data_IF_654689631487
#
_entry.id   IF_654689631487
#
_cell.length_a   1.000
_cell.length_b   1.000
_cell.length_c   1.000
_cell.angle_alpha   90.00
_cell.angle_beta   90.00
_cell.angle_gamma   90.00
#
_symmetry.space_group_name_H-M   'P 1'
#
loop_
_entity.id
_entity.type
_entity.pdbx_description
1 polymer ?
#
# COMPACT_ATOMS: atom_id res chain seq x y z
N UNK A 1 -57.29 -19.66 26.01
CA UNK A 1 -56.85 -19.85 24.93
C UNK A 1 -57.16 -18.72 23.84
N UNK A 2 -56.25 -18.04 23.71
CA UNK A 2 -56.89 -17.07 22.64
C UNK A 2 -54.87 -16.35 23.04
N UNK A 3 -54.23 -16.80 21.65
CA UNK A 3 -52.71 -16.09 21.98
C UNK A 3 -53.05 -14.72 20.67
N UNK A 4 -52.53 -13.74 21.27
CA UNK A 4 -52.26 -12.69 20.39
C UNK A 4 -50.90 -12.49 19.85
N UNK A 5 -51.26 -12.25 18.10
CA UNK A 5 -50.33 -12.64 17.92
C UNK A 5 -49.57 -10.98 17.67
N UNK A 6 -48.63 -11.29 17.94
CA UNK A 6 -47.81 -9.67 17.46
C UNK A 6 -47.40 -9.23 16.07
N UNK A 7 -48.28 -9.01 15.25
CA UNK A 7 -47.33 -8.21 14.07
C UNK A 7 -46.45 -7.35 14.18
N UNK A 8 -45.81 -7.88 14.16
CA UNK A 8 -44.24 -7.35 14.02
C UNK A 8 -44.37 -6.62 12.58
N UNK A 9 -44.51 -5.46 12.22
CA UNK A 9 -44.22 -4.29 11.32
C UNK A 9 -43.14 -4.60 10.47
N UNK A 10 -42.33 -5.59 9.80
CA UNK A 10 -41.37 -5.09 8.67
C UNK A 10 -41.05 -4.13 8.05
N UNK A 11 -40.26 -3.68 8.38
CA UNK A 11 -40.35 -2.12 7.90
C UNK A 11 -39.16 -2.53 6.53
N UNK A 12 -39.77 -2.28 5.25
CA UNK A 12 -39.45 -2.23 4.06
C UNK A 12 -38.19 -1.55 4.05
N UNK A 13 -36.83 -2.31 4.10
CA UNK A 13 -35.61 -1.73 3.46
C UNK A 13 -36.17 -0.80 2.04
N UNK A 14 -36.29 0.81 1.97
CA UNK A 14 -36.42 1.35 0.77
C UNK A 14 -36.03 0.84 -0.34
N UNK A 15 -36.55 0.11 -1.12
CA UNK A 15 -36.16 -0.60 -2.43
C UNK A 15 -35.73 0.67 -3.07
N UNK A 16 -33.88 0.97 -3.71
CA UNK A 16 -32.98 2.07 -3.97
C UNK A 16 -33.80 1.92 -5.66
N UNK A 17 -34.56 2.96 -6.36
CA UNK A 17 -34.79 2.59 -7.94
C UNK A 17 -33.76 1.93 -9.10
N UNK A 18 -33.71 1.06 -9.62
CA UNK A 18 -33.32 0.09 -10.74
C UNK A 18 -32.45 1.22 -11.01
N UNK A 19 -32.77 2.38 -11.99
CA UNK A 19 -32.20 2.76 -12.68
C UNK A 19 -31.93 4.22 -12.23
N UNK A 20 -31.26 5.16 -12.49
CA UNK A 20 -30.30 6.05 -11.86
C UNK A 20 -29.68 6.79 -12.93
N UNK A 21 -29.91 8.14 -13.44
CA UNK A 21 -29.11 8.90 -13.74
C UNK A 21 -28.24 9.66 -12.98
N UNK A 22 -26.76 9.49 -13.38
CA UNK A 22 -25.92 9.96 -12.54
C UNK A 22 -24.51 10.99 -13.91
N UNK A 23 -23.62 11.59 -13.00
CA UNK A 23 -22.32 11.82 -13.83
C UNK A 23 -21.16 11.07 -13.82
N UNK A 24 -20.39 10.78 -14.42
CA UNK A 24 -19.39 10.07 -14.56
C UNK A 24 -18.49 10.14 -13.13
N UNK A 25 -18.50 11.56 -12.99
CA UNK A 25 -18.20 11.53 -11.74
C UNK A 25 -18.24 10.93 -10.46
N UNK A 26 -19.58 11.50 -9.92
CA UNK A 26 -20.43 10.91 -9.18
C UNK A 26 -20.56 9.29 -9.35
N UNK A 27 -20.24 8.32 -10.34
CA UNK A 27 -20.47 7.31 -10.71
C UNK A 27 -19.16 6.43 -10.23
N UNK A 28 -17.90 7.60 -10.77
CA UNK A 28 -16.19 7.13 -10.55
C UNK A 28 -16.39 7.29 -9.05
N UNK A 29 -17.06 8.42 -8.32
CA UNK A 29 -16.81 8.57 -6.83
C UNK A 29 -18.13 7.62 -5.89
N UNK A 30 -19.10 6.79 -6.53
CA UNK A 30 -19.63 5.62 -6.18
C UNK A 30 -18.81 4.48 -6.11
N UNK A 31 -18.09 3.69 -7.10
CA UNK A 31 -17.54 3.11 -7.13
C UNK A 31 -16.30 2.80 -6.76
N UNK A 32 -15.55 3.99 -6.67
CA UNK A 32 -13.87 4.29 -5.65
C UNK A 32 -13.86 4.10 -4.37
N UNK A 33 -14.93 5.09 -4.17
CA UNK A 33 -15.68 5.91 -2.75
C UNK A 33 -15.42 4.24 -1.47
N UNK A 34 -15.88 3.19 -1.93
CA UNK A 34 -16.09 2.22 -1.12
C UNK A 34 -14.58 1.65 -0.87
N UNK A 35 -14.20 1.29 0.33
CA UNK A 35 -12.91 0.50 0.63
C UNK A 35 -13.05 -0.60 -0.09
N UNK A 36 -13.66 -1.02 -0.99
CA UNK A 36 -13.00 -2.16 -2.54
C UNK A 36 -12.99 -1.89 -3.57
N UNK A 37 -12.25 -2.72 -4.62
CA UNK A 37 -13.00 -2.02 -5.90
C UNK A 37 -13.89 -2.69 -6.63
N UNK A 38 -14.66 -2.49 -7.88
CA UNK A 38 -15.86 -2.48 -8.35
C UNK A 38 -15.55 -3.56 -9.35
N UNK A 39 -16.39 -4.59 -9.58
CA UNK A 39 -16.64 -4.98 -10.36
C UNK A 39 -17.88 -4.99 -11.58
N UNK A 40 -17.44 -4.72 -12.65
CA UNK A 40 -18.60 -4.46 -13.42
C UNK A 40 -18.70 -5.62 -14.74
N UNK A 41 -19.85 -6.32 -14.83
CA UNK A 41 -20.18 -7.39 -15.66
C UNK A 41 -21.00 -6.88 -16.56
N UNK A 42 -20.13 -7.36 -17.98
CA UNK A 42 -20.97 -6.94 -19.05
C UNK A 42 -21.81 -8.51 -19.54
N UNK A 43 -23.12 -7.88 -19.42
CA UNK A 43 -24.18 -8.96 -19.68
C UNK A 43 -23.78 -9.62 -20.97
N UNK A 44 -23.70 -8.72 -22.23
CA UNK A 44 -23.44 -8.92 -24.17
C UNK A 44 -22.18 -9.46 -24.23
N UNK A 45 -21.13 -8.87 -23.78
CA UNK A 45 -20.01 -9.27 -23.94
C UNK A 45 -19.25 -10.58 -22.81
N UNK A 46 -18.82 -11.32 -23.29
CA UNK A 46 -18.12 -12.41 -21.92
C UNK A 46 -17.20 -11.78 -21.01
N UNK A 47 -17.22 -10.51 -20.78
CA UNK A 47 -15.95 -9.62 -20.01
C UNK A 47 -16.81 -9.29 -18.31
N UNK A 48 -15.20 -9.34 -17.95
CA UNK A 48 -15.40 -8.77 -16.01
C UNK A 48 -14.63 -7.75 -16.53
N UNK A 49 -14.95 -6.41 -16.11
CA UNK A 49 -13.75 -5.51 -15.69
C UNK A 49 -14.10 -5.29 -14.10
N UNK A 50 -12.99 -5.29 -13.69
CA UNK A 50 -11.74 -5.00 -12.76
C UNK A 50 -11.71 -3.82 -12.46
N UNK A 51 -12.47 -2.77 -11.85
CA UNK A 51 -12.08 -1.21 -11.16
C UNK A 51 -11.14 -1.90 -10.12
N UNK A 52 -9.51 -1.48 -10.22
CA UNK A 52 -8.63 -1.07 -9.27
C UNK A 52 -8.59 0.18 -8.84
N UNK A 53 -8.52 0.63 -7.39
CA UNK A 53 -8.46 1.85 -7.06
C UNK A 53 -7.41 2.83 -7.97
N UNK A 54 -7.16 3.69 -7.74
CA UNK A 54 -6.22 4.51 -8.10
C UNK A 54 -4.66 4.35 -7.09
N UNK A 55 -3.81 3.85 -8.30
CA UNK A 55 -2.59 3.41 -7.24
C UNK A 55 -2.25 5.04 -6.62
N UNK A 56 -2.47 4.32 -4.83
CA UNK A 56 -1.99 5.59 -3.73
C UNK A 56 -0.39 5.25 -3.55
N UNK A 57 0.52 6.03 -3.48
CA UNK A 57 2.14 6.49 -3.37
C UNK A 57 2.59 6.88 -2.30
N UNK A 58 3.26 6.68 -1.36
CA UNK A 58 4.44 7.22 -0.50
C UNK A 58 6.15 7.66 -0.98
N UNK A 59 6.64 8.49 -1.01
CA UNK A 59 7.58 8.33 -1.50
C UNK A 59 8.82 7.83 0.23
N UNK A 60 9.36 7.15 0.02
CA UNK A 60 10.23 6.49 1.20
C UNK A 60 11.50 5.93 0.51
N UNK A 61 12.27 5.78 2.14
CA UNK A 61 13.63 5.63 2.08
C UNK A 61 13.99 4.38 2.40
N UNK A 62 14.95 3.87 1.37
CA UNK A 62 15.00 2.43 1.71
C UNK A 62 15.94 2.08 3.35
N UNK A 63 15.80 1.27 4.02
CA UNK A 63 16.40 1.11 5.55
C UNK A 63 17.40 -0.36 5.69
N UNK A 64 16.66 -1.58 4.84
CA UNK A 64 17.56 -2.56 5.07
C UNK A 64 17.04 -3.40 4.38
N UNK A 65 18.31 -4.27 3.76
CA UNK A 65 17.29 -5.43 2.94
C UNK A 65 17.62 -6.86 3.78
N UNK A 66 17.19 -7.96 3.34
CA UNK A 66 17.67 -9.15 3.45
C UNK A 66 18.10 -10.28 2.06
N UNK A 67 19.02 -10.90 2.93
CA UNK A 67 20.05 -11.65 1.83
C UNK A 67 19.40 -12.86 1.86
N UNK A 68 19.18 -13.52 0.62
CA UNK A 68 19.12 -14.89 0.63
C UNK A 68 19.14 -16.04 -0.67
N UNK A 69 18.90 -16.81 -0.52
CA UNK A 69 19.40 -17.57 -2.14
C UNK A 69 17.96 -17.82 -3.02
N UNK A 70 17.99 -16.95 -3.56
CA UNK A 70 17.25 -17.33 -4.86
C UNK A 70 17.67 -18.64 -6.30
N UNK A 71 17.13 -18.46 -7.14
CA UNK A 71 17.05 -19.64 -8.78
C UNK A 71 18.48 -19.23 -8.94
N UNK A 72 18.85 -17.68 -8.43
CA UNK A 72 20.17 -17.09 -9.80
C UNK A 72 21.62 -17.12 -8.67
N UNK A 73 21.19 -17.30 -7.51
CA UNK A 73 22.05 -17.63 -6.37
C UNK A 73 21.66 -16.75 -4.99
N UNK A 74 22.60 -16.02 -4.33
CA UNK A 74 22.61 -14.91 -3.23
C UNK A 74 22.44 -13.71 -3.83
N UNK A 75 21.15 -12.76 -3.23
CA UNK A 75 20.85 -11.42 -3.23
C UNK A 75 20.19 -11.22 -2.38
N UNK A 76 19.74 -9.71 -2.47
CA UNK A 76 18.88 -8.80 -1.66
C UNK A 76 17.20 -8.73 -2.13
N UNK A 77 16.21 -9.34 -1.38
CA UNK A 77 14.55 -9.84 -2.27
C UNK A 77 13.82 -9.07 -1.30
N UNK A 78 14.13 -9.13 0.48
CA UNK A 78 13.15 -8.41 0.74
C UNK A 78 13.94 -7.17 1.20
N UNK A 79 12.90 -6.44 0.91
CA UNK A 79 13.50 -4.54 0.99
C UNK A 79 12.31 -4.25 2.41
N UNK A 80 13.31 -3.59 3.44
CA UNK A 80 12.79 -2.16 4.27
C UNK A 80 12.59 -1.14 3.98
N UNK A 81 11.26 -0.46 3.83
CA UNK A 81 11.14 0.97 3.44
C UNK A 81 10.38 1.79 5.12
N UNK A 82 11.42 3.20 5.34
CA UNK A 82 9.96 3.92 6.03
C UNK A 82 10.21 5.24 5.56
N UNK A 83 9.49 5.94 6.84
CA UNK A 83 9.05 7.48 6.55
C UNK A 83 9.83 7.83 7.84
N UNK A 84 10.34 9.15 8.16
CA UNK A 84 10.72 10.20 9.60
C UNK A 84 9.04 10.44 9.48
N UNK A 85 9.25 11.21 10.75
CA UNK A 85 8.09 12.17 12.02
C UNK A 85 9.23 13.03 11.27
N UNK A 86 7.98 14.50 11.17
CA UNK A 86 8.41 15.99 10.44
C UNK A 86 9.64 16.84 10.70
N UNK A 87 10.20 15.92 11.97
CA UNK A 87 11.48 16.14 12.31
C UNK A 87 12.51 15.69 11.62
N UNK A 88 13.62 16.44 10.87
CA UNK A 88 14.76 15.49 10.21
C UNK A 88 15.72 15.07 10.85
N UNK A 89 15.89 14.95 11.80
CA UNK A 89 16.60 14.09 13.00
C UNK A 89 15.79 12.95 13.64
N UNK A 90 14.64 12.82 13.07
CA UNK A 90 14.09 11.43 13.69
C UNK A 90 14.88 10.32 12.58
N UNK A 91 15.22 8.94 13.34
CA UNK A 91 15.08 8.12 12.99
C UNK A 91 14.07 7.07 11.89
N UNK A 92 14.26 6.84 10.50
CA UNK A 92 12.50 6.72 9.99
C UNK A 92 12.33 5.27 10.40
N UNK A 93 10.98 5.35 10.18
CA UNK A 93 9.95 3.86 10.74
C UNK A 93 9.98 3.14 9.66
N UNK A 94 9.98 2.08 9.37
CA UNK A 94 9.74 1.41 8.43
C UNK A 94 7.93 0.97 8.32
N UNK A 95 7.85 1.33 7.03
CA UNK A 95 5.95 1.63 6.99
C UNK A 95 5.59 0.51 6.64
N UNK A 96 6.80 -0.49 5.96
CA UNK A 96 6.38 -1.79 4.35
C UNK A 96 7.23 -2.48 4.58
N UNK A 97 7.29 -3.46 3.68
CA UNK A 97 8.18 -4.69 3.17
C UNK A 97 7.34 -4.48 1.58
N UNK A 98 8.81 -4.85 0.63
CA UNK A 98 8.71 -5.12 -0.18
C UNK A 98 9.37 -6.57 -0.79
N UNK A 99 8.86 -7.36 -1.75
CA UNK A 99 9.81 -8.71 -1.91
C UNK A 99 9.99 -8.44 -3.19
N UNK A 100 11.25 -7.85 -4.03
CA UNK A 100 12.04 -7.85 -5.22
C UNK A 100 11.33 -9.89 -5.72
N UNK A 101 11.15 -9.57 -7.73
CA UNK A 101 10.99 -10.88 -7.99
C UNK A 101 12.53 -10.18 -8.67
N UNK A 102 13.23 -11.08 -9.75
CA UNK A 102 14.28 -11.02 -10.88
C UNK A 102 14.09 -10.70 -11.72
N UNK A 103 12.86 -9.87 -11.94
CA UNK A 103 12.33 -9.81 -13.29
C UNK A 103 12.04 -8.33 -12.88
N UNK A 104 12.12 -7.01 -11.64
CA UNK A 104 11.89 -5.99 -11.45
C UNK A 104 13.30 -5.32 -11.74
N UNK A 105 12.89 -4.57 -12.67
CA UNK A 105 14.63 -3.33 -13.25
C UNK A 105 15.04 -2.69 -11.99
N UNK A 106 14.51 -2.92 -10.90
CA UNK A 106 15.79 -2.47 -9.86
C UNK A 106 16.32 -3.59 -9.16
N UNK A 107 16.32 -4.69 -9.48
CA UNK A 107 16.96 -6.20 -8.88
C UNK A 107 18.57 -5.53 -8.79
N UNK A 108 19.02 -5.45 -9.78
CA UNK A 108 20.69 -5.56 -10.11
C UNK A 108 20.97 -4.49 -9.68
N UNK A 109 20.31 -3.03 -9.53
CA UNK A 109 20.46 -1.81 -9.03
C UNK A 109 21.00 -2.36 -7.31
N UNK A 110 19.81 -2.36 -6.77
CA UNK A 110 19.60 -2.28 -5.20
C UNK A 110 20.72 -3.88 -4.92
N UNK A 111 20.62 -4.51 -5.89
CA UNK A 111 21.54 -5.71 -5.13
C UNK A 111 23.58 -5.34 -5.21
N UNK A 112 23.77 -4.27 -6.30
CA UNK A 112 24.87 -4.20 -6.14
C UNK A 112 24.65 -2.57 -5.19
N UNK A 113 23.93 -1.61 -4.97
CA UNK A 113 23.51 -0.56 -3.46
C UNK A 113 24.09 -1.14 -2.42
N UNK A 114 23.33 -2.66 -1.93
CA UNK A 114 23.76 -3.34 -0.86
C UNK A 114 25.23 -3.88 -0.85
N UNK A 115 25.58 -4.32 -1.68
CA UNK A 115 27.20 -4.88 -1.56
C UNK A 115 28.03 -3.14 -1.11
N UNK A 116 27.79 -2.23 -1.85
CA UNK A 116 28.62 -0.81 -1.39
C UNK A 116 28.23 -0.38 -0.06
N UNK A 117 27.15 -0.41 -0.24
CA UNK A 117 26.00 0.74 1.44
C UNK A 117 25.71 0.02 2.36
N UNK A 118 26.58 -1.22 2.37
CA UNK A 118 26.04 -2.07 3.73
C UNK A 118 26.82 -1.14 5.45
N UNK A 119 26.29 -0.74 6.18
CA UNK A 119 26.47 -0.05 7.11
C UNK A 119 26.29 -1.07 8.60
N UNK A 120 25.14 -1.76 8.43
CA UNK A 120 24.96 -2.07 9.41
C UNK A 120 25.18 -3.96 9.30
N UNK A 121 24.91 -5.34 9.77
CA UNK A 121 24.76 -6.47 9.74
C UNK A 121 24.58 -7.41 11.02
N UNK A 122 23.40 -8.00 10.74
CA UNK A 122 22.81 -8.79 11.77
C UNK A 122 21.75 -9.85 10.98
N UNK A 123 22.56 -11.08 10.94
CA UNK A 123 22.46 -12.47 10.79
C UNK A 123 22.45 -12.20 9.00
N UNK A 124 21.04 -12.37 8.49
CA UNK A 124 20.55 -12.16 7.07
C UNK A 124 20.67 -10.29 6.76
N UNK A 125 20.04 -9.58 7.79
CA UNK A 125 19.71 -8.36 7.32
C UNK A 125 20.91 -7.56 6.81
N UNK A 126 20.91 -6.74 6.09
CA UNK A 126 21.84 -5.58 6.13
C UNK A 126 20.91 -4.30 5.99
N UNK A 127 21.50 -3.11 6.78
CA UNK A 127 21.11 -1.91 7.13
C UNK A 127 22.07 -0.89 5.70
N UNK A 128 21.89 0.13 5.31
CA UNK A 128 21.95 0.97 4.47
C UNK A 128 21.59 1.98 4.79
N UNK A 129 22.31 3.30 4.47
CA UNK A 129 22.01 4.87 4.52
C UNK A 129 21.11 4.91 3.81
N UNK A 130 20.31 6.08 4.31
CA UNK A 130 18.80 6.96 3.97
C UNK A 130 18.93 7.39 3.04
N UNK A 131 20.08 7.13 1.90
CA UNK A 131 20.25 7.76 1.08
C UNK A 131 19.53 7.20 -0.42
N UNK A 132 18.89 6.31 -0.56
CA UNK A 132 18.48 5.42 -1.58
C UNK A 132 16.71 5.74 -0.69
N UNK A 133 16.14 6.53 -2.25
CA UNK A 133 14.76 6.44 -2.03
C UNK A 133 14.06 6.31 -3.52
N UNK A 134 12.87 5.91 -3.67
CA UNK A 134 11.76 5.59 -4.17
C UNK A 134 10.21 5.91 -3.59
N UNK A 135 9.44 6.01 -4.98
CA UNK A 135 7.94 6.18 -4.53
C UNK A 135 7.69 4.93 -4.92
N UNK A 136 6.57 4.40 -3.50
CA UNK A 136 6.33 3.25 -3.44
C UNK A 136 4.77 3.14 -3.50
N UNK A 137 3.99 2.63 -4.72
CA UNK A 137 2.56 2.31 -4.72
C UNK A 137 2.18 1.25 -3.34
N UNK A 138 1.04 1.32 -3.21
CA UNK A 138 0.44 0.78 -1.97
C UNK A 138 -1.31 0.38 -2.36
N UNK A 139 -1.78 -0.95 -1.87
CA UNK A 139 -3.08 -1.08 -2.29
C UNK A 139 -4.25 -0.79 -0.87
N UNK A 140 -3.30 -0.75 0.63
CA UNK A 140 -3.99 -0.58 1.69
C UNK A 140 -2.89 -0.04 2.98
N UNK A 141 -3.36 0.32 3.90
CA UNK A 141 -2.79 1.18 4.81
C UNK A 141 -3.49 0.26 6.34
N UNK A 142 -3.01 -0.59 6.81
CA UNK A 142 -3.24 -1.22 8.16
C UNK A 142 -2.86 -0.82 9.68
N UNK A 143 -3.68 -0.18 10.50
CA UNK A 143 -2.87 0.26 11.42
C UNK A 143 -2.25 -1.03 12.42
N UNK A 144 -1.47 -0.87 13.10
CA UNK A 144 -0.53 -1.66 13.83
C UNK A 144 0.27 -1.55 14.66
N UNK A 145 -0.12 -1.74 16.42
CA UNK A 145 0.66 -1.85 17.48
C UNK A 145 2.27 -2.29 17.46
N UNK A 146 2.22 -2.98 16.78
CA UNK A 146 3.62 -4.02 16.06
C UNK A 146 4.63 -3.34 15.65
N UNK A 147 4.07 -2.16 15.05
CA UNK A 147 5.40 -1.51 13.98
C UNK A 147 5.53 -0.45 14.70
N UNK A 148 6.88 0.23 14.80
CA UNK A 148 6.72 1.62 15.31
C UNK A 148 6.62 2.75 14.57
N UNK A 149 6.33 2.75 14.02
CA UNK A 149 5.38 3.45 12.49
C UNK A 149 3.65 4.04 12.90
N UNK A 150 3.01 2.72 13.70
CA UNK A 150 1.77 2.75 13.76
C UNK A 150 1.26 2.36 12.79
N UNK A 151 1.39 1.80 11.67
CA UNK A 151 0.80 1.61 10.54
C UNK A 151 1.84 1.02 9.53
N UNK A 152 1.33 0.11 8.68
CA UNK A 152 1.83 -1.08 8.02
C UNK A 152 1.68 -0.70 6.64
N UNK A 153 2.04 -0.37 5.33
CA UNK A 153 1.25 -0.73 4.12
C UNK A 153 1.31 -2.08 3.54
N UNK A 154 0.23 -2.14 2.58
CA UNK A 154 -0.03 -3.59 2.57
C UNK A 154 0.13 -3.22 0.55
N UNK A 155 0.06 -4.69 0.07
CA UNK A 155 0.47 -4.82 -1.57
C UNK A 155 1.36 -3.91 -2.00
N UNK A 156 2.14 -3.54 -0.88
CA UNK A 156 3.46 -2.82 -1.93
C UNK A 156 4.40 -2.86 -3.11
N UNK A 157 4.48 -1.80 -4.14
CA UNK A 157 5.13 -1.95 -5.40
C UNK A 157 6.07 -0.97 -5.38
N UNK A 158 7.66 -0.85 -5.68
CA UNK A 158 8.28 0.24 -6.23
C UNK A 158 7.84 0.80 -7.59
N UNK A 159 7.57 1.81 -7.98
CA UNK A 159 7.20 2.48 -8.59
C UNK A 159 8.73 2.89 -9.82
N UNK A 160 9.11 3.90 -9.17
CA UNK A 160 10.45 4.35 -9.14
C UNK A 160 11.21 5.06 -8.43
N UNK A 161 12.94 5.13 -8.61
CA UNK A 161 13.88 5.78 -7.95
C UNK A 161 13.35 7.79 -8.16
N UNK A 162 13.69 7.58 -6.74
CA UNK A 162 13.58 9.29 -7.00
C UNK A 162 14.70 10.00 -6.63
N UNK A 163 15.31 11.43 -6.84
CA UNK A 163 16.54 11.95 -6.80
C UNK A 163 16.78 12.45 -5.75
N UNK A 164 18.37 12.47 -4.92
CA UNK A 164 18.27 12.53 -3.41
C UNK A 164 18.05 14.12 -3.14
N UNK A 165 17.70 15.08 -4.27
CA UNK A 165 17.21 16.45 -3.60
C UNK A 165 15.54 16.18 -3.54
N UNK A 166 14.78 15.80 -3.94
CA UNK A 166 13.54 14.86 -3.71
C UNK A 166 13.19 14.54 -2.07
N UNK A 167 12.39 15.16 -1.46
CA UNK A 167 12.05 15.00 0.32
C UNK A 167 10.88 13.51 0.22
N UNK A 168 11.13 12.74 0.60
CA UNK A 168 10.32 11.76 1.31
C UNK A 168 9.07 12.10 2.31
N UNK A 169 8.22 11.24 1.76
CA UNK A 169 6.64 11.83 3.00
C UNK A 169 6.95 11.52 4.17
N UNK A 170 6.51 11.97 4.97
CA UNK A 170 6.59 11.95 6.79
C UNK A 170 5.34 10.85 6.99
N UNK A 171 5.47 10.46 8.50
CA UNK A 171 4.80 9.92 9.03
C UNK A 171 3.15 10.73 9.17
N UNK A 172 3.71 11.78 9.43
CA UNK A 172 2.19 12.74 9.52
C UNK A 172 1.42 12.50 8.90
N UNK A 173 1.96 12.92 7.49
CA UNK A 173 1.21 12.13 6.08
C UNK A 173 0.38 11.47 5.95
N UNK A 174 1.47 9.87 6.41
CA UNK A 174 0.42 8.58 6.25
C UNK A 174 -0.73 9.03 7.17
N UNK A 175 -0.13 9.19 8.35
CA UNK A 175 -1.24 9.24 9.45
C UNK A 175 -2.54 10.10 9.01
N UNK A 176 -2.38 11.76 8.24
CA UNK A 176 -3.50 12.43 8.07
C UNK A 176 -4.48 11.50 6.77
N UNK A 177 -3.60 10.97 5.59
CA UNK A 177 -3.78 9.99 4.56
C UNK A 177 -4.85 8.99 5.03
N UNK A 178 -4.48 8.24 5.89
CA UNK A 178 -5.02 7.05 6.85
C UNK A 178 -6.49 8.05 7.43
N UNK A 179 -6.63 8.24 8.04
CA UNK A 179 -7.63 9.20 8.71
C UNK A 179 -8.83 9.82 8.13
N UNK A 180 -8.37 10.18 6.51
CA UNK A 180 -8.85 10.87 5.39
C UNK A 180 -9.72 9.86 4.50
N UNK A 181 -9.07 8.63 4.48
CA UNK A 181 -9.42 7.36 3.86
C UNK A 181 -10.20 6.38 4.77
N UNK A 182 -9.94 6.84 5.66
CA UNK A 182 -10.38 5.48 6.91
C UNK A 182 -11.90 5.01 7.00
#
# INVERSE_FOLDING_TARGET
MTGESEKGEVELAKTLPLERETTVAEFYKFLMDKKSGARLFDPTGSALYIFTRPSRSFKAVLLYGRKGRNEIGTSFWELGFGLRTSSQDSAPQTIGRIVLQTEDPFFAELDFFFQENTIEKKGPIRGVPTIWKAELSFQNIRVSKRHKSGYRLEEIRLVRRIPEEQNIDSLETLQRFWKENS
#
